data_IF_822628421146
#
_entry.id   IF_822628421146
#
_cell.length_a   1.000
_cell.length_b   1.000
_cell.length_c   1.000
_cell.angle_alpha   90.00
_cell.angle_beta   90.00
_cell.angle_gamma   90.00
#
_symmetry.space_group_name_H-M   'P 1'
#
loop_
_entity.id
_entity.type
_entity.pdbx_description
1 polymer ?
#
# COMPACT_ATOMS: atom_id res chain seq x y z
N UNK A 1 21.56 -6.00 16.69
CA UNK A 1 20.32 -4.83 16.03
C UNK A 1 19.01 -5.65 16.19
N UNK A 2 17.59 -4.74 17.32
CA UNK A 2 16.79 -5.06 17.58
C UNK A 2 15.89 -4.83 16.01
N UNK A 3 15.81 -5.80 14.92
CA UNK A 3 14.66 -5.10 13.50
C UNK A 3 13.49 -4.87 14.41
N UNK A 4 12.70 -3.82 14.07
CA UNK A 4 11.88 -3.43 14.37
C UNK A 4 10.28 -4.42 12.99
N UNK A 5 9.47 -4.72 13.55
CA UNK A 5 8.63 -5.57 12.85
C UNK A 5 7.56 -4.91 12.34
N UNK A 6 7.23 -4.59 11.06
CA UNK A 6 5.96 -4.02 10.20
C UNK A 6 5.57 -4.80 9.68
N UNK A 7 4.17 -5.08 9.82
CA UNK A 7 3.50 -5.74 9.06
C UNK A 7 2.55 -5.04 8.38
N UNK A 8 3.00 -3.92 8.51
CA UNK A 8 2.26 -2.89 7.65
C UNK A 8 2.57 -1.82 6.95
N UNK A 9 2.35 -1.34 5.54
CA UNK A 9 2.49 -0.13 5.08
C UNK A 9 1.14 1.03 4.38
N UNK A 10 0.61 1.97 4.89
CA UNK A 10 -0.13 2.75 4.52
C UNK A 10 0.60 4.02 3.58
N UNK A 11 0.32 4.39 2.43
CA UNK A 11 0.94 5.62 1.48
C UNK A 11 -0.23 5.94 1.11
N UNK A 12 -0.36 7.04 0.72
CA UNK A 12 -1.54 8.13 0.03
C UNK A 12 -0.73 9.44 -0.43
N UNK A 13 -1.89 9.99 -1.57
CA UNK A 13 -1.63 10.86 -2.34
C UNK A 13 -2.71 11.84 -1.50
N UNK A 14 -2.24 13.09 -1.58
CA UNK A 14 -3.20 14.14 -1.01
C UNK A 14 -5.24 14.38 -2.20
N UNK A 15 -4.47 14.27 -3.51
CA UNK A 15 -5.55 14.15 -4.06
C UNK A 15 -6.54 12.99 -4.16
N UNK A 16 -7.51 13.57 -4.16
CA UNK A 16 -8.65 12.36 -4.36
C UNK A 16 -8.42 11.28 -5.97
N UNK A 17 -7.65 11.94 -6.69
CA UNK A 17 -7.50 10.83 -7.50
C UNK A 17 -5.91 10.84 -8.02
N UNK A 18 -5.34 9.91 -8.16
CA UNK A 18 -3.97 9.76 -8.23
C UNK A 18 -3.60 9.54 -10.09
N UNK A 19 -2.68 10.63 -10.39
CA UNK A 19 -1.68 10.66 -11.74
C UNK A 19 -0.89 9.33 -11.79
N UNK A 20 -1.34 9.07 -13.07
CA UNK A 20 -0.30 7.37 -13.24
C UNK A 20 1.31 7.67 -12.56
N UNK A 21 1.78 9.03 -12.49
CA UNK A 21 3.19 8.84 -11.70
C UNK A 21 3.12 8.97 -10.47
N UNK A 22 2.00 9.19 -9.73
CA UNK A 22 1.35 8.96 -8.20
C UNK A 22 1.82 7.73 -8.11
N UNK A 23 0.92 6.90 -8.82
CA UNK A 23 0.39 5.58 -8.85
C UNK A 23 2.10 5.03 -8.56
N UNK A 24 2.50 5.41 -9.78
CA UNK A 24 3.68 4.40 -9.58
C UNK A 24 5.14 4.56 -8.34
N UNK A 25 4.47 5.77 -7.78
CA UNK A 25 5.49 6.40 -6.91
C UNK A 25 5.33 5.73 -5.52
N UNK A 26 4.03 5.37 -5.38
CA UNK A 26 3.31 4.75 -4.40
C UNK A 26 3.61 3.24 -4.76
N UNK A 27 3.14 2.51 -5.30
CA UNK A 27 3.98 1.22 -5.64
C UNK A 27 5.65 1.17 -5.37
N UNK A 28 6.38 2.68 -5.70
CA UNK A 28 7.55 2.17 -5.98
C UNK A 28 7.85 1.89 -4.11
N UNK A 29 7.50 2.82 -2.94
CA UNK A 29 7.27 3.13 -1.73
C UNK A 29 7.06 1.32 -1.19
N UNK A 30 6.04 1.04 -1.44
CA UNK A 30 5.30 -0.50 -1.20
C UNK A 30 6.81 -1.39 -1.69
N UNK A 31 7.26 -1.24 -2.88
CA UNK A 31 8.73 -2.17 -2.94
C UNK A 31 9.40 -2.29 -2.33
N UNK A 32 9.89 -0.43 -1.86
CA UNK A 32 10.84 -0.58 -0.97
C UNK A 32 10.76 -1.03 0.59
N UNK A 33 9.70 -0.81 1.02
CA UNK A 33 9.43 -1.53 2.01
C UNK A 33 8.87 -3.10 2.00
N UNK A 34 8.36 -4.02 1.49
CA UNK A 34 8.64 -5.59 1.03
C UNK A 34 10.30 -5.45 0.72
N UNK A 35 11.01 -4.95 -0.01
CA UNK A 35 12.47 -5.36 0.44
C UNK A 35 13.37 -5.02 1.52
N UNK A 36 13.03 -3.66 2.13
CA UNK A 36 13.70 -3.19 3.05
C UNK A 36 13.21 -4.23 4.54
N UNK A 37 11.98 -4.69 4.51
CA UNK A 37 11.21 -5.49 5.32
C UNK A 37 11.54 -7.00 5.25
N UNK A 38 12.39 -7.26 4.35
CA UNK A 38 13.17 -8.74 4.20
C UNK A 38 11.72 -9.92 4.19
N UNK A 39 10.65 -9.14 3.36
CA UNK A 39 9.17 -9.96 3.15
C UNK A 39 9.57 -10.72 1.76
N UNK A 40 9.99 -12.12 1.73
CA UNK A 40 10.25 -12.82 0.30
C UNK A 40 8.90 -12.63 0.02
N UNK A 41 9.26 -11.32 -0.56
CA UNK A 41 8.27 -11.14 -1.39
C UNK A 41 8.11 -12.08 -3.21
N UNK A 42 7.54 -12.65 -3.10
CA UNK A 42 7.19 -13.70 -4.71
C UNK A 42 6.96 -12.90 -5.72
N UNK A 43 7.53 -13.56 -7.09
CA UNK A 43 7.34 -12.43 -8.29
C UNK A 43 5.56 -12.30 -8.85
N UNK A 44 5.31 -13.12 -7.91
CA UNK A 44 3.29 -12.71 -8.21
C UNK A 44 2.93 -12.06 -7.05
N UNK A 45 3.32 -11.62 -5.76
CA UNK A 45 3.09 -10.87 -5.04
C UNK A 45 3.37 -9.28 -5.73
N UNK A 46 4.96 -8.92 -6.39
CA UNK A 46 5.18 -7.63 -6.83
C UNK A 46 4.45 -7.62 -8.19
N UNK A 47 3.87 -9.10 -9.00
CA UNK A 47 3.14 -8.20 -9.62
C UNK A 47 1.61 -8.08 -9.76
N UNK A 48 1.06 -7.82 -8.34
CA UNK A 48 0.16 -7.72 -8.02
C UNK A 48 0.37 -6.14 -7.66
N UNK A 49 1.15 -5.77 -7.20
CA UNK A 49 1.74 -4.03 -7.14
C UNK A 49 1.52 -3.26 -8.59
N UNK A 50 2.00 -4.40 -9.80
CA UNK A 50 1.81 -3.68 -11.00
C UNK A 50 0.29 -3.95 -11.10
N UNK A 51 -0.61 -4.25 -10.83
CA UNK A 51 -1.70 -4.13 -11.38
C UNK A 51 -2.99 -3.11 -10.96
N UNK A 52 -2.15 -2.37 -10.05
CA UNK A 52 -3.40 -1.26 -9.62
C UNK A 52 -3.36 0.20 -10.84
N UNK A 53 -3.01 -0.32 -11.39
CA UNK A 53 -3.64 0.78 -12.71
C UNK A 53 -4.45 0.33 -13.14
N UNK A 54 -5.02 -0.52 -13.00
CA UNK A 54 -6.06 -1.81 -13.70
C UNK A 54 -7.64 -1.74 -12.72
N UNK A 55 -6.91 -1.38 -10.98
CA UNK A 55 -7.77 -1.18 -10.39
C UNK A 55 -9.14 -0.45 -10.58
N UNK A 56 -10.53 -1.08 -10.88
CA UNK A 56 -11.26 -0.18 -10.94
C UNK A 56 -11.21 1.45 -10.35
N UNK A 57 -11.71 2.51 -10.76
CA UNK A 57 -11.94 3.94 -10.16
C UNK A 57 -12.91 3.58 -8.94
N UNK A 58 -13.18 4.49 -7.83
CA UNK A 58 -14.40 4.41 -6.67
C UNK A 58 -14.27 3.34 -5.74
N UNK A 59 -13.88 3.88 -4.89
CA UNK A 59 -13.97 3.34 -3.25
C UNK A 59 -12.96 1.90 -3.30
N UNK A 60 -12.80 1.34 -1.99
CA UNK A 60 -11.83 0.36 -1.76
C UNK A 60 -11.35 -0.79 -2.35
N UNK A 61 -10.88 -1.68 -3.10
CA UNK A 61 -10.72 -2.77 -3.30
C UNK A 61 -8.99 -3.24 -2.97
N UNK A 62 -9.64 -4.46 -2.52
CA UNK A 62 -8.42 -5.24 -2.00
C UNK A 62 -8.30 -6.37 -2.84
N UNK A 63 -6.52 -7.36 -2.26
CA UNK A 63 -6.35 -8.61 -3.05
C UNK A 63 -5.27 -9.03 -2.11
N UNK A 64 -5.57 -10.18 -2.09
CA UNK A 64 -4.62 -11.30 -1.07
C UNK A 64 -4.08 -12.11 -1.46
N UNK A 65 -2.29 -12.56 -1.68
CA UNK A 65 -1.87 -13.57 -2.33
C UNK A 65 -0.72 -13.88 -1.60
N UNK A 66 -0.94 -14.89 -1.47
CA UNK A 66 0.20 -15.55 -0.06
C UNK A 66 0.45 -14.71 0.98
N UNK A 67 -0.75 -14.52 1.80
CA UNK A 67 -0.38 -14.09 3.02
C UNK A 67 -0.32 -12.01 3.06
N UNK A 68 0.24 -11.77 1.62
CA UNK A 68 0.43 -10.66 1.30
C UNK A 68 -0.47 -9.83 0.82
N UNK A 69 -1.63 -8.88 1.68
CA UNK A 69 -2.49 -8.39 0.82
C UNK A 69 -2.27 -6.61 0.30
N UNK A 70 -2.62 -6.56 -0.59
CA UNK A 70 -2.71 -5.18 -1.03
C UNK A 70 -3.94 -4.63 -1.23
N UNK A 71 -4.48 -3.80 -0.69
CA UNK A 71 -5.38 -2.88 -0.81
C UNK A 71 -5.40 -1.51 -1.19
N UNK A 72 -6.11 -1.00 -2.02
CA UNK A 72 -5.73 0.04 -3.47
C UNK A 72 -7.41 1.20 -3.12
N UNK A 73 -7.33 2.25 -2.71
CA UNK A 73 -8.26 3.24 -2.90
C UNK A 73 -8.17 4.26 -3.69
N UNK A 74 -8.85 4.13 -4.49
CA UNK A 74 -8.80 5.54 -5.74
C UNK A 74 -10.56 6.12 -5.50
N UNK A 75 -10.31 7.79 -5.28
CA UNK A 75 -11.41 8.80 -4.96
C UNK A 75 -11.97 8.52 -3.71
N UNK A 76 -13.00 8.13 -3.20
CA UNK A 76 -13.77 8.14 -1.43
C UNK A 76 -13.04 7.16 -1.35
N UNK A 77 -12.64 5.76 -1.57
CA UNK A 77 -12.24 5.12 -0.75
C UNK A 77 -11.30 4.90 0.58
N UNK A 78 -10.31 5.94 0.43
CA UNK A 78 -9.56 6.55 1.87
C UNK A 78 -9.92 7.58 2.28
N UNK A 79 -10.51 7.44 3.52
CA UNK A 79 -10.59 8.26 4.41
C UNK A 79 -9.96 8.26 5.67
N UNK A 80 -8.99 9.81 5.74
CA UNK A 80 -8.42 10.33 6.97
C UNK A 80 -8.99 11.26 7.12
N UNK A 81 -9.25 11.38 8.79
CA UNK A 81 -9.50 11.94 9.59
C UNK A 81 -8.36 13.06 9.57
N UNK A 82 -8.24 14.01 9.26
CA UNK A 82 -6.92 15.32 9.82
C UNK A 82 -8.32 16.30 11.22
N UNK A 83 -7.38 16.98 11.52
CA UNK A 83 -7.38 17.10 13.06
C UNK A 83 -8.48 18.12 13.02
N UNK A 84 -9.34 18.23 11.69
CA UNK A 84 -10.36 19.49 11.86
C UNK A 84 -11.75 18.93 11.25
N UNK A 85 -11.77 17.58 11.85
CA UNK A 85 -12.95 16.17 11.82
C UNK A 85 -14.09 16.41 10.71
N UNK A 86 -13.14 16.49 9.69
CA UNK A 86 -13.80 16.07 8.12
C UNK A 86 -13.09 14.80 7.54
N UNK A 87 -13.71 13.87 7.13
CA UNK A 87 -13.27 13.08 6.67
C UNK A 87 -12.67 13.83 5.10
N UNK A 88 -11.34 13.49 5.08
CA UNK A 88 -10.75 13.72 3.30
C UNK A 88 -10.56 12.56 3.10
N UNK A 89 -11.08 12.39 1.33
CA UNK A 89 -10.72 11.52 0.44
C UNK A 89 -9.77 11.69 -0.64
N UNK A 90 -8.61 10.54 -0.11
CA UNK A 90 -6.92 10.04 -0.94
C UNK A 90 -7.51 9.30 -1.05
N UNK A 91 -6.66 9.31 -2.83
CA UNK A 91 -6.50 7.73 -3.02
C UNK A 91 -4.70 7.32 -2.10
N UNK A 92 -4.90 5.78 -1.83
CA UNK A 92 -4.00 5.23 -1.26
C UNK A 92 -3.77 3.83 -1.71
N UNK A 93 -2.63 3.58 -0.98
CA UNK A 93 -2.03 2.40 -0.91
C UNK A 93 -1.84 1.65 0.66
N UNK A 94 -2.87 0.66 0.93
CA UNK A 94 -2.32 -0.69 1.79
C UNK A 94 -1.66 -1.93 1.53
N UNK A 95 -0.45 -2.12 2.33
CA UNK A 95 -0.06 -3.06 1.82
C UNK A 95 -0.04 -3.52 3.31
N UNK A 96 -0.11 -5.32 3.65
CA UNK A 96 -0.23 -5.93 5.01
C UNK A 96 0.88 -7.42 4.54
N UNK A 97 1.07 -7.87 5.26
CA UNK A 97 1.82 -9.18 5.55
C UNK A 97 2.29 -9.60 6.90
N UNK A 98 2.39 -10.86 6.97
CA UNK A 98 2.38 -11.62 8.38
C UNK A 98 3.62 -10.96 8.80
N UNK A 99 3.47 -10.69 10.48
CA UNK A 99 4.26 -10.22 11.24
C UNK A 99 5.63 -11.08 11.35
N UNK A 100 5.78 -12.38 11.28
CA UNK A 100 6.50 -13.02 11.21
C UNK A 100 7.48 -13.21 10.38
N UNK A 101 6.89 -12.81 8.88
CA UNK A 101 7.94 -11.97 7.68
C UNK A 101 8.40 -11.01 7.68
N UNK A 102 8.18 -10.08 8.77
CA UNK A 102 8.83 -8.72 8.60
C UNK A 102 10.51 -8.62 9.72
N UNK A 103 11.41 -8.56 8.70
CA UNK A 103 12.31 -7.78 9.64
C UNK A 103 13.02 -6.56 8.95
N UNK A 104 12.84 -5.88 9.15
CA UNK A 104 13.11 -4.36 9.13
C UNK A 104 14.56 -3.96 8.70
N UNK A 105 15.23 -3.67 7.77
CA UNK A 105 16.49 -3.28 7.69
C UNK A 105 16.09 -1.86 7.11
N UNK A 106 16.31 -0.62 7.44
CA UNK A 106 16.70 0.66 6.80
C UNK A 106 17.51 1.25 7.81
#
# INVERSE_FOLDING_TARGET
MSGRQIECLTAWVTTPTATPTQKQALTEVARAYLRGCNVQATPAQLALLNTLDRWEDGGWHEKTLDGVTVGWADGNGFGFRDEAERLKHRTGLSLQWPLQASRCQF
#
